data_IF_230920912376
#
_entry.id   IF_230920912376
#
_cell.length_a   1.000
_cell.length_b   1.000
_cell.length_c   1.000
_cell.angle_alpha   90.00
_cell.angle_beta   90.00
_cell.angle_gamma   90.00
#
_symmetry.space_group_name_H-M   'P 1'
#
loop_
_entity.id
_entity.type
_entity.pdbx_description
1 polymer ?
#
# COMPACT_ATOMS: atom_id res chain seq x y z
N UNK A 1 -7.22 13.51 23.69
CA UNK A 1 -7.83 13.41 22.13
C UNK A 1 -6.44 13.65 21.50
N UNK A 2 -5.21 14.83 21.95
CA UNK A 2 -4.54 15.18 20.70
C UNK A 2 -3.59 13.84 20.72
N UNK A 3 -3.06 13.16 21.62
CA UNK A 3 -2.09 11.79 21.27
C UNK A 3 -2.81 10.51 20.70
N UNK A 4 -4.29 10.17 20.64
CA UNK A 4 -4.39 9.63 19.94
C UNK A 4 -4.52 9.96 18.40
N UNK A 5 -5.29 11.16 17.83
CA UNK A 5 -5.40 11.66 16.54
C UNK A 5 -3.74 11.65 16.26
N UNK A 6 -2.87 12.21 16.79
CA UNK A 6 -1.59 12.04 16.33
C UNK A 6 -0.85 10.49 15.65
N UNK A 7 -0.92 9.37 16.58
CA UNK A 7 -0.85 8.28 16.18
C UNK A 7 -1.84 7.96 15.21
N UNK A 8 -2.79 7.83 15.06
CA UNK A 8 -3.93 7.90 13.75
C UNK A 8 -3.26 8.16 12.61
N UNK A 9 -2.53 9.29 12.45
CA UNK A 9 -2.11 9.98 11.59
C UNK A 9 -0.63 9.53 10.92
N UNK A 10 -0.07 9.41 12.08
CA UNK A 10 1.20 8.62 12.09
C UNK A 10 0.84 7.16 11.23
N UNK A 11 0.12 6.72 11.40
CA UNK A 11 -0.27 5.18 11.04
C UNK A 11 -0.61 5.68 9.41
N UNK A 12 -1.76 6.00 9.15
CA UNK A 12 -1.83 6.77 7.92
C UNK A 12 -0.83 7.12 6.89
N UNK A 13 -0.14 8.23 7.51
CA UNK A 13 0.92 8.46 6.71
C UNK A 13 2.25 7.02 6.22
N UNK A 14 2.36 6.11 7.58
CA UNK A 14 3.08 5.18 6.94
C UNK A 14 2.48 4.17 5.83
N UNK A 15 1.50 3.79 6.40
CA UNK A 15 0.47 3.06 5.19
C UNK A 15 0.56 3.55 4.08
N UNK A 16 0.40 4.86 3.62
CA UNK A 16 0.61 5.68 2.62
C UNK A 16 2.24 5.36 1.40
N UNK A 17 2.88 5.89 2.75
CA UNK A 17 4.55 5.33 2.06
C UNK A 17 4.75 4.10 1.38
N UNK A 18 4.54 3.25 2.60
CA UNK A 18 4.48 1.78 1.59
C UNK A 18 3.62 1.29 0.95
N UNK A 19 2.16 1.92 0.05
CA UNK A 19 1.61 2.00 -1.00
C UNK A 19 2.41 2.19 -1.85
N UNK A 20 3.04 3.70 -2.05
CA UNK A 20 3.63 4.59 -3.16
C UNK A 20 4.99 3.70 -3.34
N UNK A 21 5.71 3.37 -2.18
CA UNK A 21 6.75 2.48 -2.32
C UNK A 21 6.63 1.17 -3.34
N UNK A 22 5.59 0.74 -2.84
CA UNK A 22 5.51 -0.76 -3.47
C UNK A 22 5.03 0.08 -5.25
N UNK A 23 4.12 0.68 -5.32
CA UNK A 23 3.88 1.32 -6.61
C UNK A 23 4.71 1.65 -7.58
N UNK A 24 5.88 2.46 -6.96
CA UNK A 24 7.20 2.48 -7.33
C UNK A 24 8.09 1.24 -7.49
N UNK A 25 7.84 0.77 -6.71
CA UNK A 25 8.90 -1.33 -7.27
C UNK A 25 8.10 -1.18 -8.21
N UNK A 26 6.62 -1.92 -8.45
CA UNK A 26 5.93 -2.26 -9.30
C UNK A 26 6.55 -1.95 -10.54
N UNK A 27 6.23 -0.87 -10.42
CA UNK A 27 6.76 0.37 -11.90
C UNK A 27 7.94 0.25 -12.65
N UNK A 28 9.15 -0.08 -11.78
CA UNK A 28 10.43 -0.86 -12.23
C UNK A 28 10.25 -1.83 -12.79
N UNK A 29 10.02 -2.79 -12.45
CA UNK A 29 9.55 -3.87 -12.91
C UNK A 29 9.19 -4.42 -13.77
N UNK A 30 7.43 -3.40 -14.49
CA UNK A 30 6.96 -3.26 -15.22
C UNK A 30 7.67 -3.11 -16.82
N UNK A 31 8.26 -1.55 -16.12
CA UNK A 31 9.02 -1.02 -17.17
C UNK A 31 10.39 -1.96 -17.53
N UNK A 32 10.92 -2.93 -16.47
CA UNK A 32 12.28 -3.60 -16.93
C UNK A 32 11.52 -4.71 -17.48
N UNK A 33 10.37 -5.13 -17.19
CA UNK A 33 9.78 -6.59 -18.40
C UNK A 33 9.37 -6.20 -19.75
N UNK A 34 8.77 -4.95 -19.84
CA UNK A 34 8.41 -4.52 -21.00
C UNK A 34 9.75 -4.29 -21.97
N UNK A 35 10.91 -3.85 -21.10
CA UNK A 35 12.18 -3.57 -22.11
C UNK A 35 12.30 -4.53 -22.94
N UNK A 36 12.62 -5.74 -21.71
CA UNK A 36 13.32 -6.77 -22.16
C UNK A 36 12.28 -7.90 -23.32
N UNK A 37 10.81 -7.55 -22.49
CA UNK A 37 10.14 -8.61 -23.74
C UNK A 37 9.44 -7.98 -25.13
N UNK A 38 10.02 -6.34 -25.35
CA UNK A 38 9.64 -5.81 -26.80
C UNK A 38 11.14 -5.98 -26.95
N UNK A 39 12.28 -5.89 -26.34
CA UNK A 39 13.37 -6.32 -27.61
C UNK A 39 13.56 -7.92 -28.14
N UNK A 40 12.35 -9.08 -27.81
CA UNK A 40 12.51 -10.38 -27.96
C UNK A 40 11.20 -10.22 -28.95
N UNK A 41 10.79 -9.49 -29.27
CA UNK A 41 8.95 -9.74 -29.80
C UNK A 41 9.15 -9.65 -31.35
N UNK A 42 8.74 -10.67 -31.88
CA UNK A 42 8.53 -11.20 -33.25
C UNK A 42 8.56 -9.91 -33.95
N UNK A 43 7.77 -8.94 -34.29
CA UNK A 43 7.00 -8.10 -34.66
C UNK A 43 6.35 -6.85 -34.27
N UNK A 44 6.57 -5.52 -34.87
CA UNK A 44 6.39 -4.07 -34.12
C UNK A 44 4.66 -4.45 -33.89
N UNK A 45 4.09 -5.06 -34.48
CA UNK A 45 3.00 -5.26 -33.60
C UNK A 45 2.55 -5.87 -32.35
N UNK A 46 3.50 -6.80 -32.12
CA UNK A 46 3.34 -7.48 -30.56
C UNK A 46 4.10 -6.60 -29.33
N UNK A 47 4.85 -5.60 -30.44
CA UNK A 47 5.99 -5.01 -29.19
C UNK A 47 5.09 -3.52 -28.79
N UNK A 48 4.03 -2.97 -29.66
CA UNK A 48 3.16 -2.15 -29.32
C UNK A 48 2.16 -2.66 -28.44
N UNK A 49 1.58 -4.04 -28.71
CA UNK A 49 0.81 -4.24 -27.58
C UNK A 49 1.13 -4.89 -26.27
N UNK A 50 2.73 -5.13 -26.15
CA UNK A 50 3.36 -5.23 -24.83
C UNK A 50 3.48 -3.82 -24.15
N UNK A 51 3.45 -2.94 -24.92
CA UNK A 51 3.62 -1.35 -24.35
C UNK A 51 2.32 -1.14 -23.80
N UNK A 52 1.14 -0.94 -24.69
CA UNK A 52 -0.42 -0.89 -24.20
C UNK A 52 -0.93 -1.64 -23.29
N UNK A 53 -0.53 -3.44 -23.08
CA UNK A 53 -0.49 -3.65 -21.91
C UNK A 53 -0.15 -3.48 -20.49
N UNK A 54 1.36 -3.25 -20.56
CA UNK A 54 2.27 -2.42 -19.16
C UNK A 54 1.12 -1.48 -19.11
N UNK A 55 1.21 -0.30 -19.98
CA UNK A 55 0.68 0.62 -19.82
C UNK A 55 -0.63 0.71 -18.95
N UNK A 56 -1.49 0.03 -19.55
CA UNK A 56 -2.70 -0.52 -18.77
C UNK A 56 -2.84 -1.08 -17.62
N UNK A 57 -2.08 -2.18 -17.35
CA UNK A 57 -1.71 -2.84 -15.81
C UNK A 57 -1.29 -1.92 -14.83
N UNK A 58 -0.25 -1.06 -15.15
CA UNK A 58 0.82 0.00 -14.29
C UNK A 58 -0.75 0.82 -14.17
N UNK A 59 -1.00 1.50 -14.92
CA UNK A 59 -2.32 2.69 -15.00
C UNK A 59 -3.38 2.10 -13.82
N UNK A 60 -4.14 0.84 -14.37
CA UNK A 60 -5.25 0.51 -13.54
C UNK A 60 -4.75 0.15 -12.17
N UNK A 61 -3.90 -0.43 -11.84
CA UNK A 61 -3.06 -1.10 -10.44
C UNK A 61 -2.72 0.78 -9.98
N UNK A 62 -1.80 1.23 -10.08
CA UNK A 62 -2.09 2.90 -9.90
C UNK A 62 -3.40 3.48 -9.78
N UNK A 63 -4.49 3.52 -10.36
CA UNK A 63 -5.62 4.36 -10.13
C UNK A 63 -6.25 3.29 -8.81
N UNK A 64 -6.02 1.82 -9.28
CA UNK A 64 -6.72 1.56 -7.54
C UNK A 64 -6.21 1.71 -6.23
N UNK A 65 -4.63 2.05 -6.47
CA UNK A 65 -3.77 2.01 -5.34
C UNK A 65 -4.40 3.86 -4.15
N UNK A 66 -5.07 4.78 -5.75
CA UNK A 66 -4.82 6.22 -5.30
C UNK A 66 -6.72 5.96 -4.80
N UNK A 67 -7.21 4.74 -5.28
CA UNK A 67 -8.67 4.87 -4.68
C UNK A 67 -8.66 4.45 -3.19
N UNK A 68 -7.59 3.40 -2.54
CA UNK A 68 -7.56 2.93 -2.14
C UNK A 68 -6.91 3.86 -1.13
N UNK A 69 -6.27 4.37 -1.12
CA UNK A 69 -5.63 5.57 -0.26
C UNK A 69 -6.40 7.00 0.00
N UNK A 70 -7.70 7.23 -0.62
CA UNK A 70 -8.45 8.07 -0.92
C UNK A 70 -8.98 7.64 0.02
N UNK A 71 -9.59 5.98 -0.26
CA UNK A 71 -11.03 5.84 0.86
C UNK A 71 -10.58 5.46 2.64
N UNK A 72 -9.11 4.73 2.39
CA UNK A 72 -8.63 5.20 3.82
C UNK A 72 -8.32 6.57 4.90
N UNK A 73 -8.36 7.22 4.13
CA UNK A 73 -8.50 8.86 4.48
C UNK A 73 -9.54 9.47 4.98
N UNK A 74 -11.15 8.64 4.49
CA UNK A 74 -12.29 8.97 4.88
C UNK A 74 -12.68 8.36 6.01
N UNK A 75 -12.18 6.72 5.99
CA UNK A 75 -12.63 6.01 7.09
C UNK A 75 -11.13 5.93 8.36
N UNK A 76 -10.44 6.08 8.38
CA UNK A 76 -9.16 6.53 9.33
C UNK A 76 -9.59 6.68 10.83
N UNK A 77 -10.12 7.15 11.34
CA UNK A 77 -10.92 6.61 12.69
C UNK A 77 -11.73 5.65 13.29
N UNK A 78 -12.44 5.17 12.24
CA UNK A 78 -13.36 4.03 12.28
C UNK A 78 -12.11 2.47 12.15
N UNK A 79 -11.39 2.90 11.60
CA UNK A 79 -10.39 1.52 11.53
C UNK A 79 -9.03 1.70 12.53
N UNK A 80 -8.36 2.37 12.57
CA UNK A 80 -7.62 2.80 13.20
C UNK A 80 -7.67 3.01 15.27
N UNK A 81 -8.63 3.53 15.40
CA UNK A 81 -8.75 3.63 16.74
C UNK A 81 -9.33 2.54 17.19
N UNK A 82 -10.15 1.72 17.32
CA UNK A 82 -10.26 -0.01 18.19
C UNK A 82 -9.16 -0.49 17.96
N UNK A 83 -8.35 -0.16 16.66
CA UNK A 83 -7.24 -0.81 16.95
C UNK A 83 -5.68 -0.68 17.86
N UNK A 84 -5.94 0.62 17.89
CA UNK A 84 -4.86 1.15 18.67
C UNK A 84 -5.38 1.20 20.41
N UNK A 85 -6.75 1.00 20.60
CA UNK A 85 -7.46 0.39 21.75
C UNK A 85 -6.91 -0.61 22.23
N UNK A 86 -7.27 -1.68 21.39
CA UNK A 86 -7.68 -3.39 21.30
C UNK A 86 -5.97 -3.51 21.90
N UNK A 87 -4.95 -2.86 20.85
CA UNK A 87 -3.51 -2.67 21.18
C UNK A 87 -2.81 -2.59 22.79
N UNK A 88 -3.40 -1.74 23.17
CA UNK A 88 -3.41 -0.87 24.54
C UNK A 88 -4.10 -2.06 25.65
N UNK A 89 -5.00 -2.55 25.26
CA UNK A 89 -5.95 -3.62 26.47
C UNK A 89 -4.69 -4.72 26.41
N UNK A 90 -4.91 -5.55 25.18
CA UNK A 90 -3.74 -6.60 25.05
C UNK A 90 -2.18 -6.88 25.59
N UNK A 91 -1.68 -5.24 25.67
CA UNK A 91 -0.25 -4.41 26.57
C UNK A 91 -0.41 -4.59 27.99
N UNK A 92 -1.59 -4.40 28.42
CA UNK A 92 -2.34 -4.13 29.85
C UNK A 92 -1.91 -5.49 30.64
N UNK A 93 -2.98 -6.62 29.70
CA UNK A 93 -3.35 -8.05 30.05
C UNK A 93 -1.93 -8.97 30.03
N UNK A 94 -0.84 -8.56 28.86
CA UNK A 94 0.66 -9.05 28.86
C UNK A 94 1.42 -9.03 30.42
N UNK A 95 0.91 -7.18 30.36
CA UNK A 95 1.85 -6.89 31.81
C UNK A 95 1.33 -7.51 33.29
N UNK A 96 -0.23 -7.49 33.37
CA UNK A 96 -0.36 -8.70 34.28
C UNK A 96 -0.04 -9.95 34.96
N UNK A 97 -0.48 -10.81 33.43
CA UNK A 97 0.49 -11.70 33.05
C UNK A 97 1.76 -11.86 33.96
N UNK A 98 2.29 -10.92 33.54
CA UNK A 98 4.14 -11.30 33.89
C UNK A 98 4.23 -10.68 35.48
N UNK A 99 3.33 -9.89 36.14
CA UNK A 99 3.57 -9.76 37.38
C UNK A 99 2.88 -10.70 38.26
N UNK A 100 2.41 -11.84 37.54
CA UNK A 100 0.91 -12.85 38.18
C UNK A 100 2.19 -14.32 38.51
N UNK A 101 3.22 -14.06 37.45
CA UNK A 101 3.98 -15.01 37.34
C UNK A 101 5.33 -15.17 38.15
#
# INVERSE_FOLDING_TARGET
>A
MKNLESRIDTLVRRDRLLAVAFAVVMWAVLVFVCVTAVAAAPSAGIAVALVLAMAALGGLNTASMFALIRRYRLAKYQVYQPDIENLALQRAEAARRRSAA
#
